data_IF_052418980842
#
_entry.id   IF_052418980842
#
_cell.length_a   1.000
_cell.length_b   1.000
_cell.length_c   1.000
_cell.angle_alpha   90.00
_cell.angle_beta   90.00
_cell.angle_gamma   90.00
#
_symmetry.space_group_name_H-M   'P 1'
#
loop_
_entity.id
_entity.type
_entity.pdbx_description
1 polymer ?
#
# COMPACT_ATOMS: atom_id res chain seq x y z
N UNK A 1 -39.12 13.32 -11.20
CA UNK A 1 -40.44 13.80 -11.53
C UNK A 1 -41.15 13.14 -12.84
N UNK A 2 -42.20 12.85 -12.41
CA UNK A 2 -42.99 11.84 -13.38
C UNK A 2 -43.56 13.65 -14.55
N UNK A 3 -43.30 13.63 -15.82
CA UNK A 3 -43.55 14.71 -16.92
C UNK A 3 -44.73 13.99 -17.79
N UNK A 4 -45.75 14.65 -18.39
CA UNK A 4 -45.77 14.41 -19.28
C UNK A 4 -45.33 15.24 -20.62
N UNK A 5 -45.00 14.34 -21.87
CA UNK A 5 -44.71 14.18 -23.17
C UNK A 5 -46.04 15.49 -24.14
N UNK A 6 -45.64 16.22 -25.05
CA UNK A 6 -46.35 16.96 -26.02
C UNK A 6 -47.64 15.26 -26.56
N UNK A 7 -46.62 14.36 -26.76
CA UNK A 7 -47.28 13.09 -27.03
C UNK A 7 -48.42 12.47 -25.94
N UNK A 8 -48.78 13.34 -24.71
CA UNK A 8 -49.74 13.31 -23.70
C UNK A 8 -48.82 11.93 -22.57
N UNK A 9 -47.89 10.75 -23.02
CA UNK A 9 -47.68 10.04 -22.32
C UNK A 9 -47.15 10.66 -21.22
N UNK A 10 -47.21 9.49 -19.90
CA UNK A 10 -46.83 9.55 -18.39
C UNK A 10 -44.98 9.19 -18.24
N UNK A 11 -43.78 10.32 -19.07
CA UNK A 11 -42.48 9.95 -18.70
C UNK A 11 -42.41 9.63 -17.49
N UNK A 12 -41.99 8.53 -16.85
CA UNK A 12 -41.52 8.12 -15.58
C UNK A 12 -39.84 8.15 -15.78
N UNK A 13 -38.71 8.84 -15.10
CA UNK A 13 -37.54 8.75 -15.11
C UNK A 13 -37.20 7.34 -14.74
N UNK A 14 -36.14 6.71 -15.73
CA UNK A 14 -35.89 5.87 -15.62
C UNK A 14 -35.04 5.47 -14.03
N UNK A 15 -34.99 4.09 -13.35
CA UNK A 15 -34.97 4.03 -11.99
C UNK A 15 -33.59 4.33 -12.40
N UNK A 16 -32.68 4.73 -11.57
CA UNK A 16 -31.27 4.75 -10.87
C UNK A 16 -30.47 3.17 -10.22
N UNK A 17 -29.91 2.93 -11.06
CA UNK A 17 -29.61 1.41 -9.96
C UNK A 17 -28.82 2.16 -8.74
N UNK A 18 -29.02 0.69 -8.29
CA UNK A 18 -28.87 0.92 -6.70
C UNK A 18 -27.41 0.27 -6.35
N UNK A 19 -26.45 1.06 -5.73
CA UNK A 19 -25.45 0.32 -5.28
C UNK A 19 -25.18 -1.20 -4.75
N UNK A 20 -24.38 -1.68 -5.13
CA UNK A 20 -24.83 -3.21 -4.61
C UNK A 20 -23.12 -3.91 -4.69
N UNK A 21 -23.26 -4.87 -3.53
CA UNK A 21 -22.16 -5.66 -3.21
C UNK A 21 -21.65 -6.77 -4.32
N UNK A 22 -20.91 -6.88 -5.57
CA UNK A 22 -20.56 -7.74 -6.26
C UNK A 22 -20.35 -9.18 -5.60
N UNK A 23 -21.23 -9.91 -6.09
CA UNK A 23 -20.89 -11.38 -5.88
C UNK A 23 -19.95 -12.27 -6.19
N UNK A 24 -19.11 -11.56 -7.36
CA UNK A 24 -17.89 -12.34 -7.93
C UNK A 24 -17.16 -11.41 -7.67
N UNK A 25 -15.68 -11.96 -7.06
CA UNK A 25 -14.41 -11.14 -7.11
C UNK A 25 -14.01 -10.65 -8.93
N UNK A 26 -14.74 -9.65 -9.69
CA UNK A 26 -13.96 -9.28 -10.92
C UNK A 26 -12.99 -8.76 -10.43
N UNK A 27 -11.85 -8.96 -10.80
CA UNK A 27 -10.53 -7.85 -11.21
C UNK A 27 -10.51 -7.16 -12.32
N UNK A 28 -10.54 -6.10 -12.27
CA UNK A 28 -10.70 -5.23 -13.17
C UNK A 28 -9.11 -4.57 -13.48
N UNK A 29 -7.94 -5.57 -14.45
CA UNK A 29 -6.67 -4.82 -14.11
C UNK A 29 -6.14 -3.90 -15.72
N UNK A 30 -5.60 -2.89 -15.44
CA UNK A 30 -5.47 -1.93 -16.39
C UNK A 30 -3.77 -2.67 -16.85
N UNK A 31 -3.39 -1.95 -18.03
CA UNK A 31 -1.53 -2.28 -18.23
C UNK A 31 -1.57 -0.75 -18.00
N UNK A 32 -0.53 -1.11 -16.85
CA UNK A 32 0.11 -0.18 -16.38
C UNK A 32 1.83 0.08 -17.18
N UNK A 33 2.51 1.38 -16.83
CA UNK A 33 3.77 1.54 -16.91
C UNK A 33 4.04 1.57 -15.82
N UNK A 34 5.41 0.35 -15.56
CA UNK A 34 6.32 0.45 -14.09
C UNK A 34 6.67 1.51 -13.87
N UNK A 35 7.28 2.55 -14.37
CA UNK A 35 8.04 3.78 -14.07
C UNK A 35 6.91 4.71 -13.68
N UNK A 36 5.33 4.90 -13.83
CA UNK A 36 4.66 5.78 -14.08
C UNK A 36 3.55 5.49 -12.41
N UNK A 37 4.00 3.92 -12.23
CA UNK A 37 3.25 3.79 -10.67
C UNK A 37 4.67 3.88 -10.28
N UNK A 38 5.43 3.76 -10.17
CA UNK A 38 6.67 4.06 -9.17
C UNK A 38 6.79 5.49 -8.92
N UNK A 39 6.57 6.62 -10.33
CA UNK A 39 7.00 8.13 -9.85
C UNK A 39 5.73 8.91 -8.97
N UNK A 40 4.36 7.89 -9.49
CA UNK A 40 3.58 8.63 -8.50
C UNK A 40 3.80 7.70 -6.84
N UNK A 41 4.17 6.62 -6.72
CA UNK A 41 4.66 6.26 -5.55
C UNK A 41 5.65 7.32 -4.79
N UNK A 42 6.30 7.24 -4.90
CA UNK A 42 7.63 8.08 -5.06
C UNK A 42 7.46 9.96 -4.54
N UNK A 43 5.93 10.29 -5.64
CA UNK A 43 5.35 11.46 -5.16
C UNK A 43 4.89 11.81 -3.70
N UNK A 44 4.76 10.73 -3.09
CA UNK A 44 3.97 10.41 -1.71
C UNK A 44 5.09 11.08 -0.84
N UNK A 45 6.08 10.76 -0.75
CA UNK A 45 7.29 10.78 0.00
C UNK A 45 7.49 12.69 0.36
N UNK A 46 7.45 13.37 -0.49
CA UNK A 46 7.70 14.45 -0.41
C UNK A 46 6.85 15.57 0.58
N UNK A 47 5.35 15.38 0.19
CA UNK A 47 3.99 15.48 1.37
C UNK A 47 4.26 15.31 2.60
N UNK A 48 4.45 13.88 2.92
CA UNK A 48 4.96 12.92 3.99
C UNK A 48 6.34 13.89 4.51
N UNK A 49 6.94 14.48 3.89
CA UNK A 49 8.66 14.72 4.67
C UNK A 49 8.10 16.20 5.68
N UNK A 50 7.72 16.47 4.20
CA UNK A 50 7.57 18.13 5.01
C UNK A 50 5.95 18.08 5.77
N UNK A 51 5.19 16.96 5.83
CA UNK A 51 4.57 16.91 7.05
C UNK A 51 5.22 16.25 8.53
N UNK A 52 6.23 15.70 8.35
CA UNK A 52 7.06 15.17 9.22
C UNK A 52 7.77 16.49 10.10
N UNK A 53 8.33 17.16 9.45
CA UNK A 53 9.07 18.42 10.17
C UNK A 53 7.93 19.22 10.80
N UNK A 54 6.92 19.42 9.92
CA UNK A 54 5.94 20.51 10.74
C UNK A 54 4.63 20.22 11.88
N UNK A 55 4.82 18.39 11.78
CA UNK A 55 4.91 17.54 13.00
C UNK A 55 5.60 17.76 14.51
N UNK A 56 7.02 17.59 13.96
CA UNK A 56 7.97 17.87 14.64
C UNK A 56 7.62 19.60 15.45
N UNK A 57 7.56 20.16 14.63
CA UNK A 57 7.40 21.63 15.34
C UNK A 57 5.99 22.02 15.72
N UNK A 58 5.00 21.33 15.53
CA UNK A 58 4.02 21.30 16.46
C UNK A 58 4.15 21.14 17.59
N UNK A 59 4.93 19.38 18.09
CA UNK A 59 5.26 19.00 19.05
C UNK A 59 5.82 19.90 20.07
N UNK A 60 6.96 20.60 19.48
CA UNK A 60 7.79 21.31 20.21
C UNK A 60 7.05 22.45 20.57
N UNK A 61 6.22 23.14 19.75
CA UNK A 61 5.31 24.37 20.28
C UNK A 61 4.22 23.63 21.39
N UNK A 62 4.12 22.80 21.67
CA UNK A 62 3.45 22.70 22.80
C UNK A 62 4.08 21.93 24.02
N UNK A 63 5.05 21.42 24.04
CA UNK A 63 6.63 21.71 24.65
C UNK A 63 6.56 22.88 25.38
N UNK A 64 6.91 23.90 24.32
CA UNK A 64 7.60 24.71 25.20
C UNK A 64 6.46 26.12 25.15
N UNK A 65 5.00 25.16 25.32
CA UNK A 65 4.14 26.10 25.38
C UNK A 65 4.00 27.67 24.35
N UNK A 66 4.56 27.37 23.22
CA UNK A 66 4.92 28.54 22.24
C UNK A 66 3.48 28.14 21.45
N UNK A 67 2.28 29.24 21.36
CA UNK A 67 1.23 29.38 20.55
C UNK A 67 1.95 29.84 18.98
N UNK A 68 2.99 30.63 18.89
CA UNK A 68 3.73 30.89 17.38
C UNK A 68 3.79 30.07 16.70
N UNK A 69 4.93 28.85 17.36
CA UNK A 69 5.40 28.01 16.21
C UNK A 69 4.15 27.25 15.98
N UNK A 70 2.99 26.85 16.79
CA UNK A 70 2.03 25.67 16.68
C UNK A 70 1.13 26.04 15.95
N UNK A 71 0.86 27.77 15.72
CA UNK A 71 0.04 27.86 14.61
C UNK A 71 0.74 28.08 13.62
N UNK A 72 2.04 28.68 13.46
CA UNK A 72 2.29 28.84 11.99
C UNK A 72 2.85 27.40 11.34
N UNK A 73 3.26 26.12 12.41
CA UNK A 73 3.78 24.71 11.28
C UNK A 73 2.48 24.20 11.12
N UNK A 74 1.08 24.72 11.99
CA UNK A 74 -0.23 24.22 11.64
C UNK A 74 -0.83 24.65 10.61
N UNK A 75 0.06 26.02 9.75
CA UNK A 75 -0.85 26.24 8.94
C UNK A 75 0.36 26.24 7.43
N UNK A 76 1.83 25.55 7.71
CA UNK A 76 2.71 25.22 6.85
C UNK A 76 2.42 23.80 6.39
N UNK A 77 1.49 23.01 7.45
CA UNK A 77 0.76 21.49 7.41
C UNK A 77 -0.14 21.34 6.35
N UNK A 78 -0.77 22.51 5.99
CA UNK A 78 -1.86 22.53 5.56
C UNK A 78 -1.72 22.11 3.77
N UNK A 79 -1.09 22.52 3.31
CA UNK A 79 -0.97 22.11 1.75
C UNK A 79 -0.05 20.90 1.12
N UNK A 80 0.68 20.29 2.60
CA UNK A 80 1.25 18.99 1.78
C UNK A 80 0.22 18.33 2.84
N UNK A 81 -0.68 17.94 3.57
CA UNK A 81 -2.39 17.27 3.78
C UNK A 81 -2.95 17.58 2.44
N UNK A 82 -3.31 18.77 2.26
CA UNK A 82 -3.69 18.51 1.01
C UNK A 82 -3.40 17.82 -0.39
N UNK A 83 -2.17 18.02 -0.67
CA UNK A 83 -1.49 17.49 -1.65
C UNK A 83 -1.28 15.74 -1.54
N UNK A 84 -1.03 15.47 -0.40
CA UNK A 84 -1.15 14.38 0.38
C UNK A 84 -2.24 13.35 0.22
N UNK A 85 -3.75 14.13 0.67
CA UNK A 85 -5.12 13.72 0.35
C UNK A 85 -5.61 13.24 -1.36
N UNK A 86 -5.17 14.32 -2.06
CA UNK A 86 -5.01 14.32 -3.31
C UNK A 86 -4.36 13.24 -3.95
N UNK A 87 -2.85 12.85 -3.82
CA UNK A 87 -1.80 11.66 -4.56
C UNK A 87 -2.59 10.48 -4.29
N UNK A 88 -2.62 10.00 -2.97
CA UNK A 88 -3.19 8.73 -1.82
C UNK A 88 -4.37 8.32 -2.27
N UNK A 89 -5.91 8.65 -3.18
CA UNK A 89 -6.58 9.22 -3.31
C UNK A 89 -6.96 7.65 -4.38
N UNK A 90 -7.49 6.48 -4.03
CA UNK A 90 -7.41 4.88 -5.01
C UNK A 90 -8.46 5.51 -5.85
N UNK A 91 -7.69 4.85 -6.86
CA UNK A 91 -9.10 5.05 -8.20
C UNK A 91 -10.16 4.10 -8.09
N UNK A 92 -11.42 4.70 -7.74
CA UNK A 92 -12.30 3.68 -7.68
C UNK A 92 -12.97 3.70 -9.10
N UNK A 93 -13.10 2.32 -9.63
CA UNK A 93 -13.79 1.86 -11.05
C UNK A 93 -15.37 1.70 -10.65
N UNK A 94 -16.41 2.06 -11.45
CA UNK A 94 -17.48 2.34 -11.33
C UNK A 94 -17.73 0.91 -12.29
N UNK A 95 -18.36 0.04 -12.28
CA UNK A 95 -18.39 -0.85 -12.49
C UNK A 95 -20.70 -0.92 -13.06
N UNK A 96 -20.95 -1.20 -13.92
CA UNK A 96 -22.33 -1.33 -14.33
C UNK A 96 -22.84 -2.50 -14.63
N UNK A 97 -22.87 -3.34 -13.89
CA UNK A 97 -23.68 -4.32 -14.87
C UNK A 97 -24.84 -4.78 -15.18
N UNK A 98 -25.63 -5.22 -16.25
CA UNK A 98 -26.94 -5.12 -16.76
C UNK A 98 -27.36 -6.90 -17.18
N UNK A 99 -28.19 -6.96 -16.21
CA UNK A 99 -28.47 -8.86 -16.48
C UNK A 99 -29.71 -8.43 -17.40
N UNK A 100 -30.13 -9.77 -17.84
CA UNK A 100 -31.85 -9.93 -18.23
C UNK A 100 -32.42 -10.16 -17.34
N UNK A 101 -33.59 -9.72 -17.06
CA UNK A 101 -34.44 -9.63 -16.01
C UNK A 101 -35.55 -9.50 -16.72
N UNK A 102 -36.79 -10.36 -16.81
CA UNK A 102 -37.89 -10.04 -17.52
C UNK A 102 -38.81 -9.01 -16.62
N UNK A 103 -38.37 -8.78 -15.39
CA UNK A 103 -39.39 -7.86 -14.92
C UNK A 103 -38.28 -6.37 -15.22
N UNK A 104 -37.19 -6.63 -15.90
CA UNK A 104 -36.00 -5.11 -15.73
C UNK A 104 -37.11 -3.98 -16.64
N UNK A 105 -36.18 -3.12 -16.73
CA UNK A 105 -36.32 -1.92 -18.17
C UNK A 105 -35.14 -2.33 -18.75
N UNK A 106 -36.34 -1.33 -20.23
CA UNK A 106 -35.06 -1.71 -21.04
C UNK A 106 -34.41 -0.14 -21.54
N UNK A 107 -34.94 1.15 -20.27
CA UNK A 107 -34.39 2.30 -20.29
C UNK A 107 -33.39 2.34 -18.97
N UNK A 108 -32.29 2.76 -18.66
CA UNK A 108 -31.42 3.14 -17.16
C UNK A 108 -30.77 4.41 -17.22
N UNK A 109 -31.33 5.09 -16.26
CA UNK A 109 -30.68 6.23 -16.18
C UNK A 109 -29.06 6.05 -15.62
N UNK A 110 -27.76 6.61 -15.65
CA UNK A 110 -26.81 6.10 -15.29
C UNK A 110 -26.43 7.87 -14.57
N UNK A 111 -27.23 8.71 -14.29
CA UNK A 111 -26.66 9.92 -13.65
C UNK A 111 -26.09 10.75 -14.63
N UNK A 112 -24.67 11.14 -14.56
CA UNK A 112 -24.31 12.05 -14.73
C UNK A 112 -24.15 11.28 -16.14
N UNK A 113 -23.78 10.36 -16.67
CA UNK A 113 -23.35 9.84 -17.95
C UNK A 113 -25.04 9.63 -18.58
N UNK A 114 -24.76 9.52 -20.48
CA UNK A 114 -25.55 9.28 -20.89
C UNK A 114 -26.74 7.83 -20.54
N UNK A 115 -28.22 7.93 -20.14
CA UNK A 115 -28.94 7.08 -20.19
C UNK A 115 -28.55 5.78 -21.53
N UNK A 116 -28.18 4.51 -21.10
CA UNK A 116 -28.33 3.22 -21.72
C UNK A 116 -29.74 2.82 -21.82
N UNK A 117 -30.13 2.37 -22.91
CA UNK A 117 -31.27 1.56 -23.76
C UNK A 117 -30.68 0.31 -23.80
N UNK A 118 -30.88 -0.90 -23.23
CA UNK A 118 -30.92 -2.24 -23.75
C UNK A 118 -32.35 -2.57 -24.41
N UNK A 119 -31.59 -3.78 -25.68
CA UNK A 119 -32.60 -4.46 -26.71
C UNK A 119 -33.45 -4.92 -26.00
N UNK A 120 -32.93 -6.01 -24.67
CA UNK A 120 -34.09 -6.54 -23.82
C UNK A 120 -34.03 -5.86 -22.47
N UNK A 121 -35.24 -6.26 -21.44
CA UNK A 121 -35.23 -5.83 -20.56
C UNK A 121 -34.45 -6.22 -19.26
N UNK A 122 -33.96 -5.53 -18.98
CA UNK A 122 -32.39 -5.92 -17.89
C UNK A 122 -32.89 -5.15 -16.68
N UNK A 123 -31.72 -5.87 -15.75
CA UNK A 123 -32.10 -5.00 -14.16
C UNK A 123 -30.37 -4.28 -14.44
N UNK A 124 -30.46 -3.73 -14.01
CA UNK A 124 -28.74 -2.75 -13.99
C UNK A 124 -28.67 -2.70 -12.34
N UNK A 125 -27.29 -2.71 -11.71
CA UNK A 125 -26.70 -2.95 -10.60
C UNK A 125 -25.20 -2.11 -11.07
N UNK A 126 -24.98 -1.53 -9.58
CA UNK A 126 -23.81 -1.23 -9.90
C UNK A 126 -22.95 -1.03 -9.05
N UNK A 127 -21.64 -1.43 -9.00
CA UNK A 127 -20.79 -1.72 -8.21
C UNK A 127 -19.67 -0.68 -8.05
N UNK A 128 -18.77 -0.75 -7.15
CA UNK A 128 -18.00 0.13 -6.99
C UNK A 128 -16.84 -0.72 -6.28
N UNK A 129 -15.51 -0.72 -7.38
CA UNK A 129 -14.39 -1.69 -7.06
C UNK A 129 -13.01 -0.72 -7.18
N UNK A 130 -12.25 -1.28 -6.14
CA UNK A 130 -11.16 -0.52 -6.25
C UNK A 130 -10.34 -1.08 -7.65
N UNK A 131 -9.14 -0.41 -7.89
CA UNK A 131 -8.26 -0.88 -9.05
C UNK A 131 -7.17 -2.53 -8.19
N UNK A 132 -7.86 -3.26 -9.93
CA UNK A 132 -6.89 -4.06 -9.32
C UNK A 132 -5.79 -4.28 -10.37
N UNK A 133 -5.14 -3.67 -10.31
CA UNK A 133 -4.05 -3.59 -11.55
C UNK A 133 -2.80 -4.20 -10.58
N UNK A 134 -2.08 -5.36 -10.98
CA UNK A 134 -0.80 -5.76 -10.59
C UNK A 134 0.16 -4.29 -10.66
N UNK A 135 0.69 -4.49 -9.22
CA UNK A 135 1.73 -4.45 -8.66
C UNK A 135 3.50 -5.01 -9.76
N UNK A 136 3.49 -3.94 -10.78
CA UNK A 136 4.49 -4.46 -11.97
C UNK A 136 5.91 -3.62 -11.43
N UNK A 137 6.90 -3.84 -11.62
CA UNK A 137 8.51 -3.47 -11.64
C UNK A 137 9.25 -3.16 -12.56
N UNK A 138 9.58 -2.37 -13.00
CA UNK A 138 10.94 -2.21 -14.20
C UNK A 138 11.78 -3.18 -13.67
N UNK A 139 12.68 -3.79 -14.95
CA UNK A 139 13.32 -5.12 -14.36
C UNK A 139 14.81 -4.55 -13.13
N UNK A 140 14.91 -5.32 -12.72
CA UNK A 140 15.61 -4.92 -11.16
C UNK A 140 17.24 -4.53 -11.97
N UNK A 141 17.49 -4.81 -13.04
CA UNK A 141 19.18 -3.87 -14.00
C UNK A 141 18.70 -2.41 -14.12
N UNK A 142 17.52 -1.87 -14.54
CA UNK A 142 18.14 -0.45 -14.56
C UNK A 142 17.69 0.21 -13.92
N UNK A 143 17.12 0.52 -12.66
CA UNK A 143 17.11 0.85 -11.68
C UNK A 143 18.59 1.10 -10.77
N UNK A 144 19.45 -0.16 -10.86
CA UNK A 144 20.79 -0.52 -10.38
C UNK A 144 21.43 0.18 -10.80
N UNK A 145 21.38 0.31 -12.95
CA UNK A 145 22.04 0.72 -13.72
C UNK A 145 22.08 2.46 -13.35
N UNK A 146 21.05 3.15 -12.97
CA UNK A 146 20.67 4.28 -13.04
C UNK A 146 21.21 4.93 -11.28
N UNK A 147 21.12 4.10 -10.45
CA UNK A 147 21.64 4.67 -9.27
C UNK A 147 23.37 4.20 -9.34
N UNK A 148 23.86 3.27 -9.96
CA UNK A 148 25.52 3.37 -9.84
C UNK A 148 25.61 4.56 -11.17
N UNK A 149 25.20 5.18 -12.05
CA UNK A 149 25.67 6.45 -12.90
C UNK A 149 25.35 7.59 -11.78
N UNK A 150 24.17 7.58 -11.26
CA UNK A 150 24.03 8.93 -10.17
C UNK A 150 25.29 8.51 -8.96
N UNK A 151 25.78 7.51 -8.65
CA UNK A 151 27.05 7.88 -7.52
C UNK A 151 28.60 8.27 -8.86
N UNK A 152 28.34 7.81 -9.75
CA UNK A 152 29.49 8.11 -10.76
C UNK A 152 29.48 9.58 -10.87
N UNK A 153 28.65 10.07 -11.04
CA UNK A 153 28.14 11.19 -11.49
C UNK A 153 28.70 12.32 -10.40
N UNK A 154 28.19 11.76 -9.05
CA UNK A 154 28.57 12.83 -8.08
C UNK A 154 30.17 12.26 -7.68
N UNK A 155 30.83 11.43 -7.99
CA UNK A 155 32.08 11.07 -7.64
C UNK A 155 32.88 12.12 -8.43
N UNK A 156 32.91 11.99 -9.95
CA UNK A 156 33.34 12.52 -11.32
C UNK A 156 33.54 14.07 -11.28
N UNK A 157 32.20 14.54 -10.16
CA UNK A 157 31.75 15.99 -9.80
C UNK A 157 32.69 16.26 -8.82
N UNK A 158 32.85 15.53 -7.60
CA UNK A 158 33.64 15.93 -7.18
C UNK A 158 35.15 15.79 -7.31
N UNK A 159 35.85 14.76 -8.07
CA UNK A 159 37.17 14.81 -8.93
C UNK A 159 37.39 16.05 -9.54
N UNK A 160 36.26 16.55 -10.92
CA UNK A 160 36.53 17.93 -11.27
C UNK A 160 36.22 19.30 -10.85
N UNK A 161 35.97 18.97 -8.98
CA UNK A 161 36.36 19.95 -8.45
C UNK A 161 37.27 20.31 -7.50
N UNK A 162 37.75 18.98 -7.19
CA UNK A 162 39.40 18.95 -6.44
C UNK A 162 40.20 19.27 -7.51
N UNK A 163 40.00 18.99 -8.97
CA UNK A 163 41.52 18.89 -9.61
C UNK A 163 41.07 20.55 -10.41
N UNK A 164 40.45 21.25 -10.26
CA UNK A 164 39.82 22.57 -11.05
C UNK A 164 40.48 23.74 -10.73
N UNK A 165 40.98 24.03 -9.03
CA UNK A 165 41.90 25.28 -9.05
C UNK A 165 41.00 26.73 -8.69
N UNK A 166 39.49 26.20 -7.87
CA UNK A 166 38.97 27.29 -7.75
C UNK A 166 37.84 27.62 -8.79
N UNK A 167 37.80 26.85 -10.11
CA UNK A 167 37.47 27.63 -11.22
C UNK A 167 35.31 27.12 -10.98
N UNK A 168 34.78 28.03 -11.25
CA UNK A 168 33.50 28.29 -10.96
C UNK A 168 32.22 27.01 -11.71
N UNK A 169 33.11 26.69 -13.00
CA UNK A 169 32.35 25.57 -13.86
C UNK A 169 31.78 24.12 -13.10
N UNK A 170 33.17 23.57 -12.37
CA UNK A 170 32.41 22.65 -11.81
C UNK A 170 31.09 22.75 -10.62
N UNK A 171 31.48 24.13 -9.99
CA UNK A 171 30.94 24.16 -8.50
C UNK A 171 29.41 24.64 -9.35
N UNK A 172 29.25 25.37 -10.54
CA UNK A 172 27.88 25.59 -10.81
C UNK A 172 27.35 24.24 -11.89
N UNK A 173 28.21 23.28 -11.98
CA UNK A 173 27.70 22.08 -12.71
C UNK A 173 26.85 21.31 -11.55
N UNK A 174 27.82 21.49 -10.21
CA UNK A 174 26.88 20.65 -9.24
C UNK A 174 25.80 21.46 -8.69
N UNK A 175 25.88 22.69 -8.41
CA UNK A 175 24.30 23.49 -8.62
C UNK A 175 23.52 22.74 -9.24
N UNK A 176 23.68 22.78 -10.84
CA UNK A 176 22.45 22.41 -11.68
C UNK A 176 22.28 20.93 -11.48
N UNK A 177 23.29 19.76 -10.94
CA UNK A 177 22.77 18.50 -11.14
C UNK A 177 22.47 17.54 -9.33
N UNK A 178 23.07 18.90 -8.65
CA UNK A 178 22.24 18.83 -7.52
C UNK A 178 20.98 18.00 -6.96
N UNK A 179 19.97 18.27 -6.90
CA UNK A 179 18.83 18.27 -7.25
C UNK A 179 18.07 16.96 -8.09
N UNK A 180 18.28 17.02 -9.56
CA UNK A 180 18.55 15.28 -9.85
C UNK A 180 19.09 14.04 -9.23
N UNK A 181 20.23 14.52 -8.68
CA UNK A 181 20.94 13.65 -8.21
C UNK A 181 20.74 13.45 -6.68
N UNK A 182 20.42 14.17 -6.20
CA UNK A 182 19.23 14.04 -4.53
C UNK A 182 17.96 13.19 -5.02
N UNK A 183 17.28 13.58 -5.71
CA UNK A 183 16.39 12.65 -6.51
C UNK A 183 16.52 11.73 -6.46
N UNK A 184 16.98 11.18 -7.10
CA UNK A 184 17.77 9.76 -8.05
C UNK A 184 18.31 9.06 -7.00
N UNK A 185 19.41 9.73 -5.84
CA UNK A 185 20.12 9.06 -4.96
C UNK A 185 18.80 8.02 -4.11
N UNK A 186 18.39 8.99 -3.48
CA UNK A 186 17.00 8.81 -2.51
C UNK A 186 16.09 7.72 -2.74
N UNK A 187 15.78 7.69 -4.07
CA UNK A 187 14.57 6.86 -4.69
C UNK A 187 14.53 5.86 -4.96
N UNK A 188 15.80 6.07 -5.87
CA UNK A 188 15.88 4.79 -7.18
C UNK A 188 16.25 3.75 -6.31
N UNK A 189 17.31 3.14 -5.28
CA UNK A 189 17.74 2.41 -4.30
C UNK A 189 16.32 1.70 -3.71
N UNK A 190 15.64 2.23 -3.17
CA UNK A 190 14.44 1.71 -2.71
C UNK A 190 13.44 0.64 -3.80
N UNK A 191 13.28 1.36 -5.02
CA UNK A 191 12.46 0.86 -6.24
C UNK A 191 13.88 -0.34 -6.53
N UNK A 192 15.51 -0.27 -6.59
CA UNK A 192 16.13 -1.20 -7.13
C UNK A 192 15.74 -2.56 -5.95
N UNK A 193 15.89 -2.48 -4.93
CA UNK A 193 15.32 -3.70 -3.62
C UNK A 193 13.82 -4.18 -3.57
N UNK A 194 12.82 -3.26 -4.14
CA UNK A 194 11.62 -3.92 -3.85
C UNK A 194 11.40 -4.63 -5.24
N UNK A 195 11.97 -4.22 -6.56
CA UNK A 195 11.59 -4.78 -7.50
C UNK A 195 12.87 -6.90 -7.67
N UNK A 196 14.06 -6.17 -6.43
CA UNK A 196 14.61 -7.79 -6.22
C UNK A 196 13.81 -8.61 -5.50
N UNK A 197 13.30 -7.95 -4.53
CA UNK A 197 12.50 -8.65 -3.34
C UNK A 197 11.00 -8.94 -4.18
N UNK A 198 10.06 -8.25 -5.01
CA UNK A 198 9.04 -8.75 -5.65
C UNK A 198 9.64 -10.26 -6.89
N UNK A 199 10.54 -9.35 -7.53
CA UNK A 199 11.20 -10.76 -8.50
C UNK A 199 11.30 -12.18 -7.98
N UNK A 200 12.02 -12.39 -6.38
CA UNK A 200 12.06 -13.73 -5.85
C UNK A 200 11.42 -13.99 -5.35
N UNK A 201 10.37 -13.79 -4.86
CA UNK A 201 8.92 -13.61 -4.04
C UNK A 201 7.95 -14.40 -5.19
N UNK A 202 7.93 -13.69 -6.47
CA UNK A 202 6.81 -14.21 -7.42
C UNK A 202 5.72 -14.35 -6.88
N UNK A 203 5.15 -13.43 -6.14
CA UNK A 203 3.67 -13.15 -5.04
C UNK A 203 3.50 -11.87 -6.12
N UNK A 204 2.18 -11.77 -6.81
CA UNK A 204 1.59 -11.28 -7.29
C UNK A 204 0.57 -10.29 -6.26
N UNK A 205 1.18 -8.84 -6.25
CA UNK A 205 -0.10 -7.98 -5.23
C UNK A 205 -0.60 -7.02 -5.55
N UNK A 206 -1.98 -6.15 -5.29
CA UNK A 206 -2.47 -4.68 -6.03
C UNK A 206 -1.60 -4.06 -5.81
N UNK A 207 -1.47 -2.77 -6.51
CA UNK A 207 -0.74 -1.87 -6.44
C UNK A 207 -1.15 -0.98 -5.29
N UNK A 208 -2.52 -0.86 -5.22
CA UNK A 208 -2.79 -0.09 -4.17
C UNK A 208 -2.50 -1.01 -2.76
N UNK A 209 -2.86 -1.94 -2.66
CA UNK A 209 -2.15 -2.90 -1.27
C UNK A 209 -0.59 -2.45 -1.12
N UNK A 210 0.37 -2.47 -2.02
CA UNK A 210 1.81 -2.17 -1.93
C UNK A 210 1.75 -0.80 -1.92
N UNK A 211 1.00 0.14 -2.22
CA UNK A 211 0.81 1.68 -1.90
C UNK A 211 0.81 1.66 -0.72
N UNK A 212 -0.21 1.42 -0.07
CA UNK A 212 -0.29 1.02 1.04
C UNK A 212 0.41 1.09 2.32
N UNK A 213 1.11 -0.61 2.61
CA UNK A 213 2.25 -0.79 2.86
C UNK A 213 3.65 0.45 2.87
N UNK A 214 3.81 0.82 1.85
CA UNK A 214 5.05 1.79 1.25
C UNK A 214 4.45 2.96 2.83
N UNK A 215 3.32 3.45 2.16
CA UNK A 215 2.68 4.61 3.28
C UNK A 215 2.70 4.52 4.52
N UNK A 216 2.21 3.32 5.25
CA UNK A 216 2.46 2.70 6.53
C UNK A 216 3.80 2.74 7.46
N UNK A 217 4.91 2.04 6.02
CA UNK A 217 6.27 2.74 6.51
C UNK A 217 6.41 3.77 7.26
N UNK A 218 5.94 4.88 5.96
CA UNK A 218 6.65 6.27 6.52
C UNK A 218 5.86 7.08 7.29
N UNK A 219 4.39 6.77 7.38
CA UNK A 219 4.16 6.78 8.63
C UNK A 219 4.52 6.82 10.05
N UNK A 220 5.08 5.32 9.84
CA UNK A 220 5.97 4.65 10.88
C UNK A 220 7.04 5.49 11.66
N UNK A 221 7.97 6.36 10.49
CA UNK A 221 8.84 7.59 10.64
C UNK A 221 8.20 8.30 11.79
N UNK A 222 7.22 8.69 11.43
CA UNK A 222 6.70 9.97 12.42
C UNK A 222 7.06 10.09 13.65
N UNK A 223 6.32 8.95 14.90
CA UNK A 223 6.57 8.55 16.17
C UNK A 223 7.99 8.20 16.25
N UNK A 224 8.85 7.90 15.20
CA UNK A 224 10.01 7.10 15.73
C UNK A 224 11.01 8.38 15.60
N UNK A 225 10.87 9.33 14.97
CA UNK A 225 11.38 10.88 14.74
C UNK A 225 11.24 11.41 15.97
N UNK A 226 10.19 11.85 16.15
CA UNK A 226 9.37 12.36 17.44
C UNK A 226 10.13 11.90 18.86
N UNK A 227 10.28 10.41 19.00
CA UNK A 227 10.84 9.92 20.43
C UNK A 227 11.94 9.63 20.05
N UNK A 228 13.08 9.68 18.70
CA UNK A 228 14.23 9.56 18.98
C UNK A 228 14.73 11.14 18.73
N UNK A 229 14.14 12.46 18.56
CA UNK A 229 14.71 13.76 18.50
C UNK A 229 14.21 14.51 20.29
N UNK A 230 13.15 13.84 20.85
CA UNK A 230 12.95 14.44 21.75
C UNK A 230 12.76 13.29 23.16
N UNK A 231 12.49 12.17 23.20
CA UNK A 231 13.15 11.68 24.07
C UNK A 231 14.12 10.56 24.43
N UNK A 232 14.89 10.33 23.10
CA UNK A 232 16.15 9.58 23.85
C UNK A 232 17.40 10.39 24.42
N UNK A 233 17.67 11.65 23.61
CA UNK A 233 18.40 12.75 24.68
C UNK A 233 18.14 13.19 25.86
N UNK A 234 16.48 12.77 26.44
CA UNK A 234 16.36 12.71 28.02
C UNK A 234 16.85 11.37 28.64
N UNK A 235 16.88 10.10 27.96
CA UNK A 235 17.15 9.09 28.45
C UNK A 235 18.52 8.61 28.58
N UNK A 236 19.44 9.73 27.85
CA UNK A 236 20.58 9.08 28.11
C UNK A 236 21.46 9.59 29.12
N UNK A 237 22.64 9.09 29.93
CA UNK A 237 22.53 9.43 31.30
C UNK A 237 23.66 10.84 31.31
N UNK A 238 23.77 12.15 31.96
CA UNK A 238 24.17 13.03 31.67
C UNK A 238 25.87 13.19 32.14
N UNK A 239 26.25 11.86 32.62
CA UNK A 239 27.39 11.38 33.06
C UNK A 239 28.48 10.96 31.86
N UNK A 240 27.76 10.61 30.77
CA UNK A 240 28.53 10.27 29.41
C UNK A 240 29.08 11.66 28.96
N UNK A 241 29.93 11.05 27.97
CA UNK A 241 30.69 11.99 27.03
C UNK A 241 29.89 12.17 26.06
N UNK A 242 30.10 13.42 25.55
CA UNK A 242 29.10 13.53 23.53
C UNK A 242 29.20 12.54 22.70
N UNK A 243 30.48 11.67 23.26
CA UNK A 243 30.72 10.38 21.94
C UNK A 243 30.16 9.25 22.22
N UNK A 244 29.87 9.06 23.94
CA UNK A 244 29.22 8.16 24.03
C UNK A 244 27.83 8.34 23.89
N UNK A 245 27.15 9.35 24.51
CA UNK A 245 25.94 10.08 24.73
C UNK A 245 25.15 9.22 22.53
N UNK A 246 26.28 9.52 21.93
CA UNK A 246 25.74 10.03 20.38
C UNK A 246 25.80 8.45 20.05
N UNK A 247 26.86 8.00 20.44
CA UNK A 247 26.69 6.12 20.40
C UNK A 247 25.35 5.52 20.65
N UNK A 248 25.03 6.03 22.29
CA UNK A 248 23.90 5.16 22.26
C UNK A 248 22.79 5.68 21.40
N UNK A 249 22.64 6.75 21.45
CA UNK A 249 21.03 7.68 21.04
C UNK A 249 21.67 6.95 19.21
N UNK A 250 22.44 6.85 18.49
CA UNK A 250 22.33 6.69 17.12
C UNK A 250 22.04 4.14 16.57
N UNK A 251 22.48 4.00 17.84
CA UNK A 251 23.59 2.65 17.93
C UNK A 251 22.25 1.68 18.61
N UNK A 252 21.57 2.48 19.49
CA UNK A 252 20.52 1.55 20.60
C UNK A 252 19.08 2.34 20.59
N UNK A 253 19.38 3.69 21.21
CA UNK A 253 17.64 4.51 21.01
C UNK A 253 17.40 4.57 19.88
N UNK A 254 17.64 4.90 18.75
CA UNK A 254 16.83 5.18 17.19
C UNK A 254 16.45 3.52 17.16
N UNK A 255 17.29 2.52 16.66
CA UNK A 255 16.93 1.05 16.36
C UNK A 255 15.69 0.86 17.09
N UNK A 256 15.89 0.68 18.58
CA UNK A 256 14.70 0.28 19.22
C UNK A 256 13.13 0.92 19.01
N UNK A 257 13.07 2.05 18.86
CA UNK A 257 12.12 3.04 18.39
C UNK A 257 11.62 2.82 17.29
N UNK A 258 12.69 3.06 16.42
CA UNK A 258 12.07 2.67 14.89
C UNK A 258 11.52 1.01 14.84
N UNK A 259 11.88 0.46 15.17
CA UNK A 259 11.62 -1.20 15.25
C UNK A 259 10.30 -1.39 16.09
N UNK A 260 10.21 -0.74 17.12
CA UNK A 260 9.02 -0.54 17.35
C UNK A 260 7.75 -0.24 16.80
N UNK A 261 7.96 1.02 16.37
CA UNK A 261 7.18 1.66 15.29
C UNK A 261 6.88 1.26 13.97
N UNK A 262 7.50 0.83 13.53
CA UNK A 262 7.73 -0.43 12.30
C UNK A 262 6.48 -1.22 12.36
N UNK A 263 7.14 -1.74 13.65
CA UNK A 263 6.14 -3.12 14.24
C UNK A 263 4.47 -2.67 14.16
N UNK A 264 4.46 -1.52 14.78
CA UNK A 264 3.05 -1.03 14.78
C UNK A 264 2.18 -1.03 13.73
N UNK A 265 3.05 -0.60 12.38
CA UNK A 265 2.74 -0.70 10.93
C UNK A 265 2.12 -1.88 10.84
N UNK A 266 3.26 -3.46 10.83
CA UNK A 266 2.66 -4.65 11.07
C UNK A 266 1.74 -5.01 11.11
N UNK A 267 0.93 -4.77 12.81
CA UNK A 267 0.19 -4.92 13.28
C UNK A 267 -1.49 -4.89 12.54
N UNK A 268 -1.55 -2.88 11.47
CA UNK A 268 -2.61 -2.85 10.72
C UNK A 268 -2.50 -3.61 10.18
N UNK A 269 -1.65 -4.71 9.29
CA UNK A 269 -1.85 -4.92 8.24
C UNK A 269 -1.47 -6.49 7.91
N UNK A 270 -2.04 -6.50 9.26
CA UNK A 270 -2.19 -8.24 10.18
C UNK A 270 -2.68 -9.27 8.76
N UNK A 271 -3.90 -8.81 8.35
CA UNK A 271 -4.66 -9.55 7.79
C UNK A 271 -4.02 -10.02 6.47
N UNK A 272 -3.24 -8.92 5.76
CA UNK A 272 -2.39 -9.40 4.72
C UNK A 272 -1.15 -10.00 5.00
N UNK A 273 -0.94 -10.29 5.58
CA UNK A 273 0.37 -11.30 6.16
C UNK A 273 -0.04 -12.70 6.50
N UNK A 274 -0.86 -13.27 5.56
CA UNK A 274 -1.39 -14.33 5.52
C UNK A 274 -0.10 -15.29 4.85
N UNK A 275 1.01 -16.27 5.97
CA UNK A 275 1.91 -16.99 5.22
C UNK A 275 3.62 -16.13 5.29
N UNK A 276 4.35 -17.15 5.19
CA UNK A 276 5.88 -16.10 5.65
C UNK A 276 6.21 -15.42 4.51
N UNK A 277 6.08 -16.13 3.29
CA UNK A 277 6.17 -15.25 2.05
C UNK A 277 5.32 -13.85 1.91
N UNK A 278 4.45 -13.62 2.28
CA UNK A 278 3.17 -12.92 2.43
C UNK A 278 3.85 -12.07 3.41
N UNK A 279 4.07 -11.84 4.33
CA UNK A 279 4.62 -11.53 5.35
C UNK A 279 5.61 -10.57 5.61
N UNK A 280 6.67 -11.34 4.79
CA UNK A 280 7.78 -11.20 4.73
C UNK A 280 7.65 -9.66 3.10
N UNK A 281 7.01 -9.85 2.46
CA UNK A 281 6.60 -8.63 1.38
C UNK A 281 6.03 -7.54 1.89
N UNK A 282 4.82 -7.20 2.77
CA UNK A 282 4.18 -6.95 2.93
C UNK A 282 5.40 -5.70 4.86
N UNK A 283 6.30 -6.41 5.29
CA UNK A 283 7.09 -6.30 6.38
C UNK A 283 8.50 -5.41 5.65
N UNK A 284 8.97 -6.22 4.19
CA UNK A 284 10.22 -5.30 3.78
C UNK A 284 9.54 -4.41 2.41
N UNK A 285 8.20 -3.80 2.50
CA UNK A 285 7.74 -2.70 1.89
C UNK A 285 7.12 -1.55 2.79
N UNK A 286 6.70 -2.08 4.40
CA UNK A 286 6.81 -1.54 5.20
C UNK A 286 8.54 -0.82 5.61
N UNK A 287 9.34 -1.50 5.79
CA UNK A 287 11.08 -0.98 5.89
C UNK A 287 11.01 0.08 5.10
N UNK A 288 10.95 -0.72 3.85
CA UNK A 288 11.37 0.03 2.67
C UNK A 288 10.56 2.03 2.50
N UNK A 289 9.50 2.02 3.00
CA UNK A 289 8.78 2.96 3.52
C UNK A 289 9.41 4.02 4.65
N UNK A 290 9.74 3.48 5.61
CA UNK A 290 10.24 3.64 6.43
C UNK A 290 11.53 4.86 5.96
N UNK A 291 12.38 3.82 5.44
CA UNK A 291 13.69 4.42 4.91
C UNK A 291 13.53 5.38 3.50
N UNK A 292 12.47 5.38 2.89
CA UNK A 292 12.26 6.45 1.95
C UNK A 292 12.79 7.61 2.79
N UNK A 293 11.49 7.94 3.73
CA UNK A 293 11.68 8.98 4.48
C UNK A 293 13.10 9.41 5.28
N UNK A 294 13.58 8.62 5.87
CA UNK A 294 14.58 9.30 6.83
C UNK A 294 16.37 9.18 5.21
N UNK A 295 16.22 8.00 4.17
CA UNK A 295 16.83 8.63 3.37
C UNK A 295 16.90 9.91 2.60
N UNK A 296 15.45 10.57 2.64
CA UNK A 296 15.44 11.90 2.16
C UNK A 296 16.17 12.90 2.85
N UNK A 297 15.86 12.55 4.31
CA UNK A 297 16.92 13.10 5.21
C UNK A 297 18.16 13.50 5.03
N UNK A 298 18.65 12.00 4.91
CA UNK A 298 20.29 11.96 4.86
C UNK A 298 21.15 12.31 3.57
N UNK A 299 20.68 12.28 3.09
CA UNK A 299 21.31 12.85 1.44
C UNK A 299 20.72 14.04 1.09
N UNK A 300 19.41 14.65 1.55
CA UNK A 300 19.19 16.39 1.58
C UNK A 300 20.40 16.82 2.48
N UNK A 301 20.59 16.55 3.21
CA UNK A 301 22.08 16.75 4.38
C UNK A 301 23.06 17.26 3.74
N UNK A 302 23.33 15.74 3.23
CA UNK A 302 24.33 15.89 2.16
C UNK A 302 24.90 16.43 0.99
N UNK A 303 23.59 16.87 0.19
CA UNK A 303 23.49 18.31 -0.15
C UNK A 303 24.70 19.30 -0.22
N UNK A 304 24.46 19.59 1.36
CA UNK A 304 25.27 20.99 1.68
C UNK A 304 26.85 20.63 1.81
N UNK A 305 27.25 19.28 2.31
CA UNK A 305 28.72 18.24 2.19
C UNK A 305 29.44 18.57 0.45
N UNK A 306 28.46 19.26 -0.51
CA UNK A 306 28.95 18.90 -1.66
C UNK A 306 29.03 17.46 -1.98
N UNK A 307 29.44 17.61 -3.45
CA UNK A 307 29.45 16.41 -4.90
C UNK A 307 30.00 14.61 -3.97
N UNK A 308 30.93 15.23 -3.38
CA UNK A 308 32.11 14.07 -2.59
C UNK A 308 30.48 13.47 -1.56
N UNK A 309 30.48 13.71 -0.46
CA UNK A 309 29.36 13.66 0.72
C UNK A 309 28.01 13.24 -0.07
N UNK A 310 27.48 14.01 -1.02
CA UNK A 310 26.49 13.35 -1.43
C UNK A 310 26.48 11.88 -2.36
N UNK A 311 27.63 11.80 -2.88
CA UNK A 311 27.86 10.63 -3.65
C UNK A 311 28.55 9.66 -2.51
N UNK A 312 28.82 9.46 -1.26
CA UNK A 312 29.45 8.63 -0.23
C UNK A 312 28.12 8.51 0.23
N UNK A 313 26.93 9.47 0.99
CA UNK A 313 25.90 8.96 1.56
C UNK A 313 25.16 7.92 0.76
N UNK A 314 24.61 8.76 -0.46
CA UNK A 314 24.14 7.98 -1.69
C UNK A 314 24.40 6.44 -1.62
N UNK A 315 25.50 6.15 -1.68
CA UNK A 315 25.91 4.45 -1.78
C UNK A 315 25.84 4.06 -0.67
N UNK A 316 26.48 4.40 0.31
CA UNK A 316 26.30 3.50 1.87
C UNK A 316 25.07 3.27 2.67
N UNK A 317 24.13 4.81 2.04
CA UNK A 317 22.65 4.51 2.20
C UNK A 317 21.95 3.74 1.28
N UNK A 318 21.98 3.22 -0.01
CA UNK A 318 21.48 2.76 -1.40
C UNK A 318 21.49 1.52 -1.18
N UNK A 319 22.80 0.67 -0.87
CA UNK A 319 23.63 0.17 -0.47
C UNK A 319 23.44 -0.74 0.86
N UNK A 320 23.57 -0.05 2.21
CA UNK A 320 23.55 -0.87 3.33
C UNK A 320 22.43 -0.34 3.98
N UNK A 321 21.58 0.69 4.16
CA UNK A 321 20.82 1.24 5.42
C UNK A 321 19.60 0.61 5.02
N UNK A 322 19.16 0.92 3.51
CA UNK A 322 17.72 0.79 2.87
C UNK A 322 17.25 -0.62 2.72
N UNK A 323 18.18 -1.62 2.45
CA UNK A 323 18.05 -3.22 2.49
C UNK A 323 18.13 -3.17 3.89
N UNK A 324 18.92 -2.93 4.74
CA UNK A 324 18.65 -3.05 6.28
C UNK A 324 17.18 -3.15 6.99
N UNK A 325 16.73 -2.22 6.36
CA UNK A 325 15.32 -1.22 7.07
C UNK A 325 14.38 -2.15 7.07
N UNK A 326 14.47 -2.48 5.15
CA UNK A 326 13.45 -3.51 4.64
C UNK A 326 13.55 -4.95 4.88
N UNK A 327 14.99 -5.78 5.07
CA UNK A 327 15.25 -6.72 5.62
C UNK A 327 14.71 -7.25 6.89
N UNK A 328 14.97 -6.27 7.92
CA UNK A 328 14.78 -6.86 9.55
C UNK A 328 13.56 -6.60 9.66
N UNK A 329 12.54 -5.56 8.96
CA UNK A 329 11.19 -5.35 9.00
C UNK A 329 10.50 -6.59 8.48
N UNK A 330 11.16 -6.72 7.42
CA UNK A 330 10.70 -8.42 6.35
C UNK A 330 10.95 -9.36 7.56
N UNK A 331 11.78 -9.88 8.23
CA UNK A 331 11.77 -11.13 8.59
C UNK A 331 10.70 -10.76 10.03
N UNK A 332 10.73 -9.89 10.72
CA UNK A 332 9.64 -10.00 11.85
C UNK A 332 8.18 -10.13 11.37
N UNK A 333 8.15 -9.18 9.83
CA UNK A 333 6.63 -9.83 9.31
C UNK A 333 6.23 -10.97 8.44
N UNK A 334 8.03 -11.80 8.45
CA UNK A 334 7.67 -13.34 7.55
C UNK A 334 7.38 -14.06 8.91
N UNK A 335 8.38 -13.45 10.18
CA UNK A 335 7.90 -14.57 11.75
C UNK A 335 6.26 -14.05 11.57
N UNK A 336 5.55 -13.09 11.80
CA UNK A 336 4.33 -12.97 12.34
C UNK A 336 3.27 -13.56 11.48
N UNK A 337 3.76 -13.77 9.65
CA UNK A 337 2.92 -14.50 8.94
C UNK A 337 2.93 -15.74 9.03
N UNK A 338 3.95 -16.34 9.72
CA UNK A 338 4.19 -17.74 9.91
C UNK A 338 3.66 -18.70 11.12
N UNK A 339 3.11 -17.70 12.07
CA UNK A 339 2.42 -17.91 13.15
C UNK A 339 1.04 -17.69 12.91
N UNK A 340 0.92 -16.44 11.62
CA UNK A 340 -0.08 -16.47 11.54
C UNK A 340 -1.26 -18.02 10.81
N UNK A 341 -0.24 -18.46 9.84
CA UNK A 341 -0.26 -19.63 8.72
C UNK A 341 -0.70 -20.81 10.64
N UNK A 342 0.36 -21.11 11.42
CA UNK A 342 0.42 -22.00 11.75
C UNK A 342 -1.06 -21.91 12.90
N UNK A 343 -0.94 -20.94 13.93
CA UNK A 343 -2.01 -20.82 15.17
C UNK A 343 -3.63 -21.04 14.12
N UNK A 344 -3.66 -21.03 13.00
CA UNK A 344 -5.08 -21.03 12.40
C UNK A 344 -6.22 -19.82 13.00
N UNK A 345 -5.31 -18.46 13.67
CA UNK A 345 -6.14 -17.94 14.37
C UNK A 345 -7.91 -17.49 13.66
N UNK A 346 -8.11 -17.73 12.52
CA UNK A 346 -9.40 -17.78 11.98
C UNK A 346 -10.60 -19.10 12.72
N UNK A 347 -9.32 -20.16 13.12
CA UNK A 347 -10.46 -21.15 13.58
C UNK A 347 -10.29 -20.86 14.67
N UNK A 348 -9.82 -20.30 15.35
CA UNK A 348 -9.64 -20.13 17.14
C UNK A 348 -10.79 -19.31 17.65
N UNK A 349 -10.89 -18.36 16.11
CA UNK A 349 -11.80 -16.61 16.47
C UNK A 349 -12.72 -17.60 16.44
N UNK A 350 -13.25 -18.38 15.06
CA UNK A 350 -14.78 -18.97 14.98
C UNK A 350 -14.79 -20.11 16.31
N UNK A 351 -13.78 -20.64 16.70
CA UNK A 351 -13.93 -21.88 17.45
C UNK A 351 -14.45 -20.88 18.85
N UNK A 352 -13.94 -19.70 19.32
CA UNK A 352 -14.42 -19.18 20.30
C UNK A 352 -15.64 -18.39 20.14
N UNK A 353 -16.00 -17.90 18.93
CA UNK A 353 -16.81 -17.68 19.08
C UNK A 353 -17.98 -18.40 18.98
N UNK A 354 -18.18 -19.47 18.76
CA UNK A 354 -19.37 -20.66 18.77
C UNK A 354 -19.11 -21.16 20.15
N UNK A 355 -18.16 -21.15 20.89
CA UNK A 355 -18.12 -21.34 22.66
C UNK A 355 -18.79 -20.70 22.95
N UNK A 356 -18.60 -19.21 22.76
CA UNK A 356 -19.34 -18.31 23.43
C UNK A 356 -21.11 -18.09 23.15
N UNK A 357 -20.94 -18.22 22.00
CA UNK A 357 -22.81 -18.79 21.50
C UNK A 357 -23.39 -19.49 22.14
N UNK A 358 -22.59 -20.82 22.25
CA UNK A 358 -22.83 -21.96 23.14
C UNK A 358 -23.72 -21.95 24.42
N UNK A 359 -22.74 -21.18 25.19
CA UNK A 359 -22.31 -20.52 26.50
C UNK A 359 -23.90 -19.96 26.77
N UNK A 360 -24.39 -19.22 25.77
CA UNK A 360 -25.35 -17.83 25.79
C UNK A 360 -26.73 -18.60 25.61
N UNK A 361 -26.56 -19.99 24.48
CA UNK A 361 -28.04 -20.71 24.61
C UNK A 361 -28.13 -21.24 25.76
N UNK A 362 -27.23 -22.02 26.26
CA UNK A 362 -27.11 -22.70 27.37
C UNK A 362 -27.87 -22.18 28.98
N UNK A 363 -27.09 -20.56 28.86
CA UNK A 363 -27.76 -20.13 29.75
C UNK A 363 -29.03 -19.33 29.73
N UNK A 364 -29.66 -19.25 28.33
CA UNK A 364 -30.96 -18.57 28.01
C UNK A 364 -31.76 -19.99 28.21
N UNK A 365 -31.45 -21.41 28.10
CA UNK A 365 -32.03 -22.69 27.81
C UNK A 365 -32.32 -22.92 29.97
N UNK A 366 -31.02 -22.61 30.42
CA UNK A 366 -31.38 -22.38 32.05
C UNK A 366 -32.31 -21.80 32.40
N UNK A 367 -33.13 -20.85 32.18
CA UNK A 367 -34.12 -19.64 32.64
C UNK A 367 -35.38 -20.42 32.03
N UNK A 368 -35.41 -21.78 31.14
CA UNK A 368 -36.71 -22.23 30.29
C UNK A 368 -36.93 -21.92 29.19
N UNK A 369 -36.48 -21.07 28.95
CA UNK A 369 -36.16 -20.47 27.01
C UNK A 369 -35.95 -21.42 26.62
N UNK A 370 -36.38 -22.10 25.86
CA UNK A 370 -36.09 -23.25 24.40
C UNK A 370 -35.40 -21.97 23.31
N UNK A 371 -33.77 -22.06 22.97
CA UNK A 371 -33.85 -20.25 22.26
C UNK A 371 -33.16 -21.42 20.37
N UNK A 372 -32.60 -22.70 21.01
CA UNK A 372 -31.97 -23.14 19.39
C UNK A 372 -33.18 -23.98 18.43
N UNK A 373 -34.45 -24.11 19.26
CA UNK A 373 -35.47 -24.85 18.47
C UNK A 373 -35.91 -26.33 18.57
N UNK A 374 -34.74 -26.62 20.26
CA UNK A 374 -34.82 -28.46 19.55
C UNK A 374 -36.06 -28.95 20.74
N UNK A 375 -36.71 -27.85 20.76
CA UNK A 375 -37.74 -28.72 22.11
C UNK A 375 -37.86 -28.92 23.53
N UNK A 376 -36.29 -28.79 23.82
CA UNK A 376 -35.75 -28.92 25.37
C UNK A 376 -35.30 -27.65 25.83
N UNK A 377 -35.17 -27.86 27.25
CA UNK A 377 -33.85 -27.28 27.81
C UNK A 377 -33.11 -27.16 28.67
N UNK A 378 -32.35 -27.88 27.86
CA UNK A 378 -31.55 -29.03 28.60
C UNK A 378 -30.29 -28.52 28.09
N UNK A 379 -29.99 -27.62 27.16
CA UNK A 379 -28.78 -26.72 27.24
C UNK A 379 -28.08 -27.18 25.48
N UNK A 380 -27.40 -26.52 24.48
CA UNK A 380 -27.07 -26.87 23.38
C UNK A 380 -26.19 -28.51 23.45
N UNK A 381 -27.40 -29.17 22.85
CA UNK A 381 -26.38 -30.66 22.34
C UNK A 381 -26.05 -30.74 21.12
N UNK A 382 -24.73 -31.14 20.99
CA UNK A 382 -24.17 -30.62 19.06
C UNK A 382 -24.76 -32.12 19.00
N UNK A 383 -25.89 -31.69 17.67
CA UNK A 383 -25.98 -32.82 17.05
C UNK A 383 -24.54 -33.54 16.20
N UNK A 384 -24.38 -34.90 16.34
CA UNK A 384 -23.31 -35.31 16.07
C UNK A 384 -23.20 -35.95 14.27
N UNK A 385 -24.39 -35.21 14.00
CA UNK A 385 -24.10 -35.16 12.20
C UNK A 385 -24.00 -33.75 11.68
N UNK A 386 -24.14 -32.43 12.58
CA UNK A 386 -23.68 -31.53 11.94
C UNK A 386 -22.61 -31.04 11.65
N UNK A 387 -21.40 -31.75 12.54
CA UNK A 387 -20.01 -31.62 12.35
C UNK A 387 -19.56 -32.54 10.87
N UNK A 388 -20.28 -33.87 10.60
CA UNK A 388 -20.06 -34.83 9.65
C UNK A 388 -19.98 -33.80 8.35
N UNK A 389 -21.04 -33.41 8.04
CA UNK A 389 -21.50 -32.30 6.90
C UNK A 389 -20.47 -31.39 6.97
N UNK A 390 -19.68 -30.74 7.84
CA UNK A 390 -18.40 -29.76 7.81
C UNK A 390 -17.47 -30.41 7.71
N UNK A 391 -17.27 -31.67 7.40
CA UNK A 391 -16.26 -32.10 6.87
C UNK A 391 -16.10 -32.76 5.64
N UNK A 392 -17.24 -32.36 4.93
CA UNK A 392 -18.16 -33.07 3.46
C UNK A 392 -18.29 -32.03 2.78
N UNK A 393 -17.95 -31.33 2.31
CA UNK A 393 -18.25 -29.79 1.21
C UNK A 393 -16.46 -28.84 0.90
N UNK A 394 -15.84 -29.41 0.60
CA UNK A 394 -14.49 -29.34 0.11
C UNK A 394 -14.82 -27.84 -0.70
N UNK A 395 -12.92 -27.60 -0.44
CA UNK A 395 -13.01 -26.15 -1.08
C UNK A 395 -13.35 -26.37 -2.52
N UNK A 396 -13.92 -25.55 -2.80
CA UNK A 396 -14.37 -24.73 -4.19
C UNK A 396 -12.75 -24.58 -4.81
N UNK A 397 -11.87 -24.70 -5.07
CA UNK A 397 -10.58 -24.68 -5.73
C UNK A 397 -12.00 -25.15 -7.52
N UNK A 398 -11.75 -23.85 -8.36
CA UNK A 398 -12.20 -24.39 -10.10
C UNK A 398 -10.90 -24.24 -10.02
N UNK A 399 -9.98 -25.54 -10.92
CA UNK A 399 -9.18 -25.92 -11.12
C UNK A 399 -9.63 -25.92 -12.52
N UNK A 400 -9.17 -24.90 -13.21
CA UNK A 400 -9.44 -25.12 -14.70
C UNK A 400 -8.75 -25.75 -15.32
N UNK A 401 -9.15 -26.93 -16.03
CA UNK A 401 -8.66 -28.05 -16.96
C UNK A 401 -8.19 -27.07 -18.31
N UNK A 402 -6.73 -27.44 -18.29
CA UNK A 402 -6.43 -27.32 -19.69
C UNK A 402 -6.72 -28.22 -20.77
N UNK A 403 -7.56 -27.96 -21.32
CA UNK A 403 -8.01 -29.09 -22.64
C UNK A 403 -6.91 -28.47 -23.11
N UNK A 404 -5.83 -29.84 -23.47
CA UNK A 404 -4.98 -29.66 -24.83
C UNK A 404 -5.54 -29.43 -26.10
N UNK A 405 -5.69 -28.24 -26.80
CA UNK A 405 -5.75 -28.24 -28.01
C UNK A 405 -4.57 -28.64 -28.84
N UNK A 406 -4.13 -29.11 -29.73
CA UNK A 406 -3.03 -29.57 -30.01
C UNK A 406 -1.96 -28.81 -31.19
N UNK A 407 -0.84 -28.85 -30.82
CA UNK A 407 0.16 -28.27 -32.11
C UNK A 407 0.03 -28.44 -33.17
N UNK A 408 -0.77 -27.81 -33.86
CA UNK A 408 -0.38 -27.17 -35.23
C UNK A 408 -1.12 -26.20 -36.00
N UNK A 409 -0.79 -24.95 -36.18
CA UNK A 409 -0.65 -24.34 -37.44
C UNK A 409 0.55 -22.94 -37.08
N UNK A 410 1.24 -23.27 -38.24
CA UNK A 410 2.38 -22.11 -37.95
C UNK A 410 1.96 -20.99 -39.07
N UNK A 411 2.40 -20.11 -38.85
CA UNK A 411 3.27 -18.68 -40.36
C UNK A 411 1.66 -18.21 -40.67
N UNK A 412 1.57 -16.41 -40.51
CA UNK A 412 1.08 -15.51 -41.04
C UNK A 412 1.28 -14.20 -40.54
N UNK A 413 2.33 -13.41 -40.70
CA UNK A 413 2.52 -12.29 -40.54
C UNK A 413 1.02 -11.32 -41.57
N UNK A 414 0.88 -10.44 -41.24
CA UNK A 414 0.61 -8.81 -41.06
C UNK A 414 0.19 -8.18 -40.44
N UNK A 415 -0.09 -7.02 -40.47
CA UNK A 415 -1.14 -6.22 -39.58
C UNK A 415 -2.23 -5.38 -39.95
N UNK A 416 -3.45 -4.90 -39.29
CA UNK A 416 -4.04 -3.97 -39.23
C UNK A 416 -4.68 -3.50 -38.32
N UNK A 417 -4.85 -2.10 -37.79
CA UNK A 417 -5.92 -1.20 -37.28
C UNK A 417 -6.53 -1.14 -35.69
N UNK A 418 -6.40 -0.01 -35.24
CA UNK A 418 -6.96 0.06 -33.67
C UNK A 418 -8.13 0.53 -33.93
N UNK A 419 -9.43 0.06 -34.11
CA UNK A 419 -10.88 0.19 -34.28
C UNK A 419 -11.51 -1.25 -34.31
N UNK A 420 -11.63 -1.80 -33.34
CA UNK A 420 -13.66 -2.53 -33.37
C UNK A 420 -13.08 -3.21 -32.12
N UNK A 421 -13.99 -3.15 -31.52
CA UNK A 421 -13.83 -4.24 -30.15
C UNK A 421 -15.55 -5.06 -30.17
N UNK A 422 -15.30 -6.18 -31.19
CA UNK A 422 -17.30 -6.85 -31.34
C UNK A 422 -16.54 -7.58 -30.25
N UNK A 423 -17.59 -7.69 -28.74
CA UNK A 423 -18.25 -8.36 -27.88
C UNK A 423 -18.97 -10.10 -28.78
N UNK A 424 -18.38 -11.04 -29.07
CA UNK A 424 -18.83 -12.59 -29.03
C UNK A 424 -18.74 -12.85 -28.45
N UNK A 425 -20.23 -13.11 -27.32
CA UNK A 425 -20.74 -14.09 -26.44
C UNK A 425 -20.87 -15.08 -27.00
N UNK A 426 -19.90 -16.40 -26.40
CA UNK A 426 -20.46 -17.90 -26.19
C UNK A 426 -20.11 -18.46 -24.96
#
# INVERSE_FOLDING_TARGET
>A
MRWKGPDGRLHVPAPTAEITKMTTDLVISSRGSPWRIYSRMMATVFPAFFLLYSCLLIVIGLVDWNPTIIIVASLISIPPILLALRITRPPIIQLWNATPDANGNTLHNRGSLPALTTPVPTRIERHLLTDGTPLEFPSSRGPWALFAICVIMGTALSFWISNSDGSLAPILAFGLLAIPLWILGFSIPVLAWWSVASNRLKISVRRVEAEAWLIAGMVSAFPAFMLNSLVVPELIPNHWSEIQASFAAIAIGAPIIEEICKATALLIFFSSMRGRRAGFLVGFSIGLGFALIENLQYIAVALFGGPAELAATTLVRGVGSIPAHALWTGFVGSAMGGMLDELKLDKLAEEKLTSTQIKIIDKVESVGLDFDGDGAAEGFKPDRNLLKNLDSQGDWIIIGSQSMIPRNIALGRRPVDPFNYHLYLQ
#
